data_IF_332315543470
#
_entry.id   IF_332315543470
#
_cell.length_a   1.000
_cell.length_b   1.000
_cell.length_c   1.000
_cell.angle_alpha   90.00
_cell.angle_beta   90.00
_cell.angle_gamma   90.00
#
_symmetry.space_group_name_H-M   'P 1'
#
loop_
_entity.id
_entity.type
_entity.pdbx_description
1 polymer ?
#
# COMPACT_ATOMS: atom_id res chain seq x y z
N UNK A 1 35.34 32.27 -20.50
CA UNK A 1 34.78 30.22 -20.34
C UNK A 1 33.92 31.04 -19.24
N UNK A 2 32.54 30.94 -19.56
CA UNK A 2 31.66 30.93 -18.38
C UNK A 2 31.38 30.04 -17.55
N UNK A 3 32.10 30.42 -16.19
CA UNK A 3 32.10 29.18 -14.81
C UNK A 3 30.57 28.90 -14.42
N UNK A 4 29.72 29.78 -14.70
CA UNK A 4 28.50 29.99 -14.62
C UNK A 4 28.00 28.51 -15.77
N UNK A 5 28.40 27.85 -16.98
CA UNK A 5 27.54 27.29 -17.67
C UNK A 5 28.30 25.71 -17.19
N UNK A 6 29.63 26.06 -16.59
CA UNK A 6 30.22 24.87 -16.33
C UNK A 6 29.66 24.27 -14.96
N UNK A 7 29.05 25.24 -14.00
CA UNK A 7 28.60 25.04 -12.76
C UNK A 7 27.25 24.37 -12.99
N UNK A 8 26.63 24.79 -13.61
CA UNK A 8 25.15 24.59 -14.72
C UNK A 8 25.19 22.99 -15.20
N UNK A 9 26.35 22.55 -16.02
CA UNK A 9 26.13 21.20 -16.18
C UNK A 9 26.45 20.16 -15.15
N UNK A 10 27.50 20.75 -14.04
CA UNK A 10 28.01 19.93 -13.35
C UNK A 10 26.52 19.51 -12.32
N UNK A 11 25.84 20.56 -11.71
CA UNK A 11 24.30 20.43 -11.17
C UNK A 11 23.21 19.53 -11.74
N UNK A 12 23.13 19.80 -12.88
CA UNK A 12 22.38 18.83 -14.07
C UNK A 12 23.13 17.62 -14.05
N UNK A 13 24.53 16.84 -14.58
CA UNK A 13 24.92 15.75 -14.11
C UNK A 13 24.72 15.25 -12.67
N UNK A 14 24.60 16.01 -11.64
CA UNK A 14 24.56 15.70 -10.47
C UNK A 14 22.85 15.34 -10.10
N UNK A 15 21.88 16.30 -10.82
CA UNK A 15 20.33 15.61 -10.76
C UNK A 15 20.26 14.69 -11.65
N UNK A 16 20.51 14.11 -12.75
CA UNK A 16 20.86 13.19 -13.54
C UNK A 16 21.00 12.30 -13.38
N UNK A 17 22.15 12.00 -11.98
CA UNK A 17 22.43 11.06 -11.65
C UNK A 17 22.20 10.67 -10.16
N UNK A 18 21.34 11.48 -9.56
CA UNK A 18 19.87 11.02 -8.36
C UNK A 18 18.89 10.82 -9.09
N UNK A 19 18.16 11.09 -9.66
CA UNK A 19 17.57 10.52 -10.60
C UNK A 19 17.44 9.40 -11.15
N UNK A 20 18.45 8.95 -11.90
CA UNK A 20 18.48 7.74 -11.89
C UNK A 20 19.01 6.39 -10.97
N UNK A 21 19.48 7.00 -10.26
CA UNK A 21 19.52 6.56 -9.00
C UNK A 21 18.14 5.73 -7.96
N UNK A 22 16.84 7.18 -8.10
CA UNK A 22 15.80 6.84 -7.88
C UNK A 22 15.22 6.04 -8.71
N UNK A 23 15.64 6.25 -9.88
CA UNK A 23 14.93 5.64 -11.08
C UNK A 23 15.19 3.98 -10.59
N UNK A 24 16.98 3.80 -10.24
CA UNK A 24 17.14 2.22 -10.24
C UNK A 24 16.65 1.93 -8.86
N UNK A 25 16.62 2.77 -7.93
CA UNK A 25 15.56 2.17 -6.81
C UNK A 25 14.25 1.88 -6.76
N UNK A 26 13.23 2.72 -7.82
CA UNK A 26 12.42 1.81 -8.15
C UNK A 26 11.75 1.12 -8.93
N UNK A 27 13.53 0.42 -9.24
CA UNK A 27 12.73 -1.04 -10.30
C UNK A 27 12.70 -2.48 -10.08
N UNK A 28 11.91 -2.80 -10.02
CA UNK A 28 11.03 -4.51 -10.23
C UNK A 28 12.52 -5.08 -10.70
N UNK A 29 13.71 -4.52 -11.19
CA UNK A 29 14.36 -5.45 -11.92
C UNK A 29 16.04 -5.30 -11.05
N UNK A 30 16.09 -4.85 -9.87
CA UNK A 30 16.97 -4.91 -8.68
C UNK A 30 16.85 -6.51 -8.25
N UNK A 31 18.30 -7.47 -8.21
CA UNK A 31 18.24 -8.83 -7.61
C UNK A 31 17.78 -8.71 -6.44
N UNK A 32 17.50 -7.68 -5.60
CA UNK A 32 17.00 -8.14 -4.36
C UNK A 32 15.37 -7.52 -4.54
N UNK A 33 15.05 -7.44 -5.21
CA UNK A 33 13.69 -7.42 -5.45
C UNK A 33 12.98 -9.00 -5.98
N UNK A 34 14.04 -9.31 -6.71
CA UNK A 34 13.75 -10.60 -7.53
C UNK A 34 13.68 -11.49 -6.63
N UNK A 35 14.66 -11.61 -5.39
CA UNK A 35 14.60 -12.92 -3.87
C UNK A 35 13.31 -12.77 -3.48
N UNK A 36 12.66 -11.71 -3.59
CA UNK A 36 11.80 -11.80 -2.74
C UNK A 36 11.07 -12.51 -2.66
N UNK A 37 9.85 -13.56 -1.68
CA UNK A 37 8.32 -13.72 -1.71
C UNK A 37 8.07 -13.25 -2.60
N UNK A 38 6.91 -13.98 -3.20
CA UNK A 38 5.98 -13.08 -4.47
C UNK A 38 4.81 -12.74 -3.87
N UNK A 39 4.59 -12.56 -2.29
CA UNK A 39 3.32 -11.95 -1.56
C UNK A 39 4.26 -10.63 -0.99
N UNK A 40 5.71 -10.48 -0.84
CA UNK A 40 6.34 -9.40 -0.53
C UNK A 40 6.61 -8.41 -1.27
N UNK A 41 6.98 -9.12 -3.27
CA UNK A 41 7.29 -8.05 -3.64
C UNK A 41 5.63 -7.67 -4.68
N UNK A 42 4.16 -8.28 -4.60
CA UNK A 42 3.11 -7.93 -4.41
C UNK A 42 2.82 -6.37 -3.64
N UNK A 43 2.88 -6.85 -2.44
CA UNK A 43 3.15 -5.68 -1.61
C UNK A 43 3.67 -4.34 -2.08
N UNK A 44 5.30 -4.57 -1.79
CA UNK A 44 5.84 -3.44 -2.75
C UNK A 44 5.85 -2.56 -3.96
N UNK A 45 4.99 -3.53 -4.95
CA UNK A 45 4.50 -3.10 -5.94
C UNK A 45 3.49 -2.44 -5.98
N UNK A 46 2.01 -2.47 -4.91
CA UNK A 46 1.04 -1.82 -4.55
C UNK A 46 1.69 -1.01 -4.10
N UNK A 47 2.86 -0.54 -2.72
CA UNK A 47 3.16 0.87 -2.47
C UNK A 47 3.63 1.38 -3.38
N UNK A 48 4.35 1.17 -4.07
CA UNK A 48 5.18 1.77 -5.34
C UNK A 48 4.30 2.25 -6.29
N UNK A 49 3.12 1.55 -6.43
CA UNK A 49 2.11 2.48 -7.00
C UNK A 49 1.44 3.63 -6.50
N UNK A 50 0.49 3.30 -5.29
CA UNK A 50 0.15 4.70 -4.73
C UNK A 50 1.28 5.44 -4.19
N UNK A 51 2.08 5.13 -3.48
CA UNK A 51 3.24 6.52 -3.17
C UNK A 51 3.52 7.06 -4.72
N UNK A 52 4.01 6.75 -5.62
CA UNK A 52 4.03 7.05 -6.69
C UNK A 52 3.14 6.98 -8.09
N UNK A 53 1.89 6.93 -8.63
CA UNK A 53 1.69 6.32 -9.39
C UNK A 53 1.87 7.14 -10.96
N UNK A 54 2.65 5.98 -11.43
CA UNK A 54 2.81 6.49 -13.16
C UNK A 54 2.09 5.15 -14.05
N UNK A 55 2.50 5.41 -14.91
CA UNK A 55 2.16 3.86 -16.19
C UNK A 55 3.53 3.09 -15.94
N UNK A 56 4.59 3.11 -15.49
CA UNK A 56 5.90 2.61 -15.19
C UNK A 56 5.03 1.76 -13.71
N UNK A 57 5.18 2.13 -12.77
CA UNK A 57 4.83 1.54 -11.90
C UNK A 57 3.07 0.15 -11.88
N UNK A 58 2.47 1.05 -12.77
CA UNK A 58 1.36 0.26 -12.88
C UNK A 58 1.40 -0.68 -13.99
N UNK A 59 2.39 -0.63 -15.09
CA UNK A 59 3.36 -1.81 -15.84
C UNK A 59 3.66 -2.53 -14.86
N UNK A 60 4.69 -2.23 -13.90
CA UNK A 60 5.14 -3.44 -13.25
C UNK A 60 3.74 -4.33 -12.47
N UNK A 61 3.36 -3.61 -11.69
CA UNK A 61 2.06 -4.49 -11.35
C UNK A 61 1.15 -5.21 -12.50
N UNK A 62 0.65 -4.63 -13.24
CA UNK A 62 0.24 -5.58 -14.40
C UNK A 62 0.90 -6.85 -14.91
N UNK A 63 2.57 -6.52 -14.70
CA UNK A 63 3.32 -7.79 -15.55
C UNK A 63 3.72 -8.59 -14.64
N UNK A 64 3.46 -8.52 -13.00
CA UNK A 64 3.63 -9.30 -11.83
C UNK A 64 2.07 -9.99 -11.86
N UNK A 65 1.06 -9.43 -11.41
CA UNK A 65 -0.44 -9.76 -11.81
C UNK A 65 -1.21 -10.70 -13.07
N UNK A 66 -0.12 -10.44 -13.51
CA UNK A 66 -0.47 -11.29 -15.38
C UNK A 66 -0.06 -13.29 -14.94
N UNK A 67 0.94 -13.16 -13.72
CA UNK A 67 1.79 -14.55 -13.73
C UNK A 67 0.86 -14.79 -12.48
N UNK A 68 -0.22 -14.24 -12.17
CA UNK A 68 -0.85 -14.52 -10.88
C UNK A 68 -2.24 -15.04 -11.32
N UNK A 69 -3.00 -16.13 -10.37
CA UNK A 69 -4.69 -16.13 -11.42
C UNK A 69 -5.45 -15.41 -11.03
N UNK A 70 -5.26 -14.11 -10.23
CA UNK A 70 -5.71 -13.22 -10.31
C UNK A 70 -6.11 -12.53 -11.58
N UNK A 71 -7.23 -12.07 -11.90
CA UNK A 71 -8.00 -11.96 -12.88
C UNK A 71 -8.61 -9.77 -12.42
N UNK A 72 -7.51 -9.45 -13.00
CA UNK A 72 -7.82 -7.77 -12.92
C UNK A 72 -7.37 -6.76 -13.94
N UNK A 73 -8.68 -6.15 -14.13
CA UNK A 73 -8.95 -4.74 -15.83
C UNK A 73 -7.52 -3.96 -14.89
N UNK A 74 -6.18 -4.03 -15.42
CA UNK A 74 -5.31 -3.60 -15.01
C UNK A 74 -5.61 -2.07 -15.43
N UNK A 75 -6.11 -1.87 -16.90
CA UNK A 75 -6.23 -0.51 -17.51
C UNK A 75 -7.26 0.53 -16.84
N UNK A 76 -8.41 0.03 -16.14
CA UNK A 76 -9.33 0.87 -14.92
C UNK A 76 -8.46 1.79 -13.99
N UNK A 77 -7.12 1.58 -14.06
CA UNK A 77 -6.38 1.90 -13.05
C UNK A 77 -5.99 3.59 -13.59
N UNK A 78 -5.77 3.78 -15.29
CA UNK A 78 -5.28 4.84 -15.49
C UNK A 78 -5.95 5.99 -15.89
N UNK A 79 -7.72 6.19 -15.46
CA UNK A 79 -8.29 7.10 -15.18
C UNK A 79 -7.89 7.92 -13.55
N UNK A 80 -6.96 7.12 -12.64
CA UNK A 80 -6.79 7.61 -11.62
C UNK A 80 -5.17 8.61 -11.77
N UNK A 81 -4.50 7.81 -12.53
CA UNK A 81 -3.17 8.33 -12.84
C UNK A 81 -3.67 10.35 -13.64
N UNK A 82 -4.55 9.82 -14.71
CA UNK A 82 -5.07 11.33 -15.29
C UNK A 82 -5.46 12.15 -13.87
N UNK A 83 -6.50 11.95 -13.41
CA UNK A 83 -6.77 13.00 -12.15
C UNK A 83 -5.71 12.96 -11.59
N UNK A 84 -5.39 12.21 -10.96
CA UNK A 84 -3.83 12.92 -10.37
C UNK A 84 -2.82 14.35 -10.64
N UNK A 85 -2.42 13.86 -12.51
CA UNK A 85 -1.94 15.20 -12.67
C UNK A 85 -3.10 16.34 -13.11
N UNK A 86 -4.35 15.98 -13.26
CA UNK A 86 -5.04 17.32 -13.08
C UNK A 86 -5.45 17.91 -11.63
N UNK A 87 -5.43 17.40 -10.45
CA UNK A 87 -4.70 18.19 -9.24
C UNK A 87 -3.96 18.52 -9.29
N UNK A 88 -2.56 18.02 -9.63
CA UNK A 88 -0.89 18.17 -9.03
C UNK A 88 -0.83 19.77 -9.49
N UNK A 89 -1.73 20.27 -10.40
CA UNK A 89 -1.74 21.59 -11.01
C UNK A 89 -2.52 22.50 -9.77
N UNK A 90 -2.85 22.27 -9.03
CA UNK A 90 -4.39 22.93 -8.44
C UNK A 90 -4.31 23.06 -6.91
N UNK A 91 -4.11 24.83 -6.23
CA UNK A 91 -4.07 24.32 -5.10
C UNK A 91 -4.78 24.58 -3.95
N UNK A 92 -5.86 23.89 -4.21
CA UNK A 92 -7.39 24.12 -3.52
C UNK A 92 -7.61 22.55 -3.54
N UNK A 93 -7.22 21.57 -3.87
CA UNK A 93 -7.69 20.23 -4.02
C UNK A 93 -7.57 19.38 -3.49
N UNK A 94 -6.99 19.44 -2.52
CA UNK A 94 -6.81 18.27 -1.14
C UNK A 94 -8.04 17.54 -0.98
N UNK A 95 -9.25 18.08 -0.59
CA UNK A 95 -10.43 17.21 -0.74
C UNK A 95 -10.37 16.41 -1.36
N UNK A 96 -10.12 16.62 -3.09
CA UNK A 96 -10.29 15.32 -4.55
C UNK A 96 -9.35 14.82 -4.07
N UNK A 97 -8.21 15.28 -3.64
CA UNK A 97 -7.01 14.85 -3.64
C UNK A 97 -7.09 13.16 -2.86
N UNK A 98 -7.77 13.54 -1.44
CA UNK A 98 -7.96 12.04 0.01
C UNK A 98 -9.21 11.60 -1.16
N UNK A 99 -10.38 11.88 -1.85
CA UNK A 99 -11.37 11.14 -2.44
C UNK A 99 -10.59 10.24 -3.85
N UNK A 100 -9.73 10.69 -3.95
CA UNK A 100 -8.94 10.04 -5.20
C UNK A 100 -8.17 8.62 -4.52
N UNK A 101 -6.89 9.78 -3.50
CA UNK A 101 -6.30 8.25 -2.68
C UNK A 101 -7.55 7.02 -2.21
N UNK A 102 -8.44 7.40 -1.49
CA UNK A 102 -9.69 6.23 -1.15
C UNK A 102 -10.19 5.12 -2.11
N UNK A 103 -10.23 6.10 -3.80
CA UNK A 103 -10.77 5.16 -4.56
C UNK A 103 -9.43 4.48 -5.19
N UNK A 104 -8.32 4.73 -4.92
CA UNK A 104 -7.14 3.75 -5.08
C UNK A 104 -6.42 2.98 -4.91
N UNK A 105 -7.11 3.18 -3.08
CA UNK A 105 -6.99 2.39 -2.24
C UNK A 105 -7.85 1.30 -2.46
N UNK A 106 -9.06 1.54 -2.78
CA UNK A 106 -10.42 0.64 -2.90
C UNK A 106 -9.70 -0.63 -4.03
N UNK A 107 -9.49 0.37 -5.20
CA UNK A 107 -8.89 -0.21 -6.22
C UNK A 107 -7.49 -1.25 -6.51
N UNK A 108 -6.69 -0.64 -5.12
CA UNK A 108 -5.87 -1.70 -4.67
C UNK A 108 -5.85 -3.05 -3.79
N UNK A 109 -7.31 -3.04 -3.59
CA UNK A 109 -7.85 -4.50 -2.62
C UNK A 109 -8.53 -5.12 -3.72
N UNK A 110 -8.60 -4.98 -4.89
CA UNK A 110 -9.32 -5.67 -5.77
C UNK A 110 -8.01 -6.65 -5.91
N UNK A 111 -6.81 -6.27 -5.88
CA UNK A 111 -5.48 -6.95 -6.09
C UNK A 111 -5.44 -7.66 -4.92
N UNK A 112 -5.80 -9.15 -4.16
CA UNK A 112 -6.04 -9.61 -2.92
C UNK A 112 -4.50 -10.07 -2.26
N UNK A 113 -4.47 -9.85 -1.22
CA UNK A 113 -3.16 -10.38 -0.32
C UNK A 113 -3.13 -11.93 -0.87
N UNK A 114 -1.62 -12.36 -0.81
CA UNK A 114 -1.62 -13.89 -1.55
C UNK A 114 -1.64 -14.58 -0.14
N UNK A 115 -1.77 -13.75 0.90
CA UNK A 115 -1.61 -14.14 2.65
C UNK A 115 -3.02 -14.74 2.82
N UNK A 116 -4.20 -14.55 2.04
CA UNK A 116 -5.45 -15.19 2.04
C UNK A 116 -5.23 -16.76 1.55
N UNK A 117 -4.54 -16.50 -0.21
CA UNK A 117 -4.98 -18.05 -0.39
C UNK A 117 -4.06 -18.53 0.71
N UNK A 118 -2.99 -18.54 1.05
CA UNK A 118 -2.21 -19.28 2.34
C UNK A 118 -3.02 -19.67 3.27
N UNK A 119 -3.63 -18.67 3.60
CA UNK A 119 -4.44 -19.00 5.09
C UNK A 119 -5.58 -19.99 4.82
N UNK A 120 -6.49 -19.68 3.35
CA UNK A 120 -7.57 -20.62 3.20
C UNK A 120 -7.07 -22.39 2.92
N UNK A 121 -5.46 -21.94 2.51
CA UNK A 121 -5.17 -23.60 2.26
C UNK A 121 -4.77 -24.15 4.12
N UNK A 122 -4.78 -23.44 4.93
CA UNK A 122 -4.61 -23.94 6.31
C UNK A 122 -5.57 -24.03 6.85
N UNK A 123 -6.80 -23.57 6.59
CA UNK A 123 -8.03 -23.56 6.90
C UNK A 123 -8.74 -25.23 6.67
N UNK A 124 -8.20 -25.89 4.85
CA UNK A 124 -8.94 -26.67 4.42
C UNK A 124 -7.73 -28.07 5.19
N UNK A 125 -6.69 -27.90 5.75
CA UNK A 125 -5.50 -28.79 6.52
C UNK A 125 -5.76 -28.59 8.05
N UNK A 126 -6.82 -28.20 8.72
CA UNK A 126 -7.37 -27.79 10.08
C UNK A 126 -6.42 -27.04 10.89
N UNK A 127 -5.23 -26.45 10.18
CA UNK A 127 -4.40 -25.52 10.83
C UNK A 127 -4.97 -24.00 11.69
N UNK A 128 -5.97 -24.37 12.43
CA UNK A 128 -6.26 -23.02 12.54
C UNK A 128 -5.64 -21.84 13.05
N UNK A 129 -4.39 -22.28 14.23
CA UNK A 129 -3.42 -20.89 14.12
C UNK A 129 -3.25 -20.65 12.93
N UNK A 130 -2.61 -20.70 12.40
CA UNK A 130 -1.42 -20.76 11.20
C UNK A 130 -2.60 -19.88 9.89
N UNK A 131 -4.02 -20.51 9.73
CA UNK A 131 -4.91 -19.80 9.47
C UNK A 131 -5.41 -18.19 9.68
N UNK A 132 -5.21 -18.13 11.07
CA UNK A 132 -5.82 -16.72 11.87
C UNK A 132 -4.27 -16.09 11.45
N UNK A 133 -2.60 -16.16 11.73
CA UNK A 133 -1.74 -15.65 11.28
C UNK A 133 -1.32 -14.88 10.11
N UNK A 134 -1.88 -16.09 8.80
CA UNK A 134 -1.84 -15.52 7.60
C UNK A 134 -3.10 -14.68 7.41
N UNK A 135 -4.28 -14.64 7.89
CA UNK A 135 -5.49 -14.32 7.36
C UNK A 135 -5.33 -12.69 8.15
N UNK A 136 -4.50 -12.67 9.38
CA UNK A 136 -4.36 -11.05 10.06
C UNK A 136 -2.74 -10.47 9.07
N UNK A 137 -1.95 -11.58 8.86
CA UNK A 137 -0.59 -11.13 7.92
C UNK A 137 -1.70 -10.59 6.39
N UNK A 138 -2.82 -10.85 5.83
CA UNK A 138 -3.12 -10.53 4.54
C UNK A 138 -3.92 -9.33 4.90
N UNK A 139 -5.12 -9.24 6.24
CA UNK A 139 -5.58 -8.04 6.66
C UNK A 139 -4.74 -7.04 6.81
N UNK A 140 -3.48 -7.17 7.11
CA UNK A 140 -2.04 -5.68 7.57
C UNK A 140 -1.88 -5.49 5.73
N UNK A 141 -1.77 -6.51 4.28
CA UNK A 141 -1.64 -5.69 3.42
C UNK A 141 -2.89 -4.85 2.52
N UNK A 142 -3.97 -4.51 3.61
CA UNK A 142 -5.16 -4.09 2.55
C UNK A 142 -4.56 -2.27 2.96
N UNK A 143 -5.49 -1.75 2.16
CA UNK A 143 -5.34 -0.70 2.04
C UNK A 143 -6.49 0.49 2.29
N UNK A 144 -7.60 -0.31 1.77
CA UNK A 144 -9.00 0.38 2.07
C UNK A 144 -9.75 0.45 3.53
N UNK A 145 -9.88 1.12 4.30
CA UNK A 145 -10.83 0.64 5.69
C UNK A 145 -12.27 -0.20 5.33
N UNK A 146 -12.85 -0.04 4.51
CA UNK A 146 -13.75 -1.33 4.36
C UNK A 146 -13.32 -2.36 3.72
N UNK A 147 -12.40 -3.16 3.08
CA UNK A 147 -11.55 -4.26 3.20
C UNK A 147 -11.33 -4.53 4.37
N UNK A 148 -10.16 -3.56 5.48
CA UNK A 148 -10.15 -4.04 6.75
C UNK A 148 -10.95 -4.64 7.07
N UNK A 149 -12.05 -3.61 7.53
CA UNK A 149 -13.31 -3.68 8.45
C UNK A 149 -13.99 -5.47 8.19
N UNK A 150 -14.31 -5.36 6.91
CA UNK A 150 -14.92 -6.54 6.37
C UNK A 150 -13.83 -8.03 6.68
N UNK A 151 -12.52 -8.24 6.77
CA UNK A 151 -11.92 -9.26 6.68
C UNK A 151 -11.70 -9.32 8.00
N UNK A 152 -11.73 -8.16 8.93
CA UNK A 152 -11.85 -8.67 10.56
C UNK A 152 -13.28 -9.10 10.75
N UNK A 153 -14.06 -8.31 10.67
CA UNK A 153 -15.40 -9.04 10.56
C UNK A 153 -15.71 -10.60 10.32
N UNK A 154 -15.12 -10.94 9.13
CA UNK A 154 -15.29 -12.57 8.65
C UNK A 154 -14.34 -13.54 9.49
N UNK A 155 -13.37 -12.90 10.41
CA UNK A 155 -12.39 -14.04 11.11
C UNK A 155 -12.94 -14.09 12.18
N UNK A 156 -14.00 -12.87 12.70
CA UNK A 156 -14.34 -12.68 13.88
C UNK A 156 -14.87 -14.33 14.90
N UNK A 157 -15.38 -14.97 13.97
CA UNK A 157 -15.86 -16.37 15.09
C UNK A 157 -14.52 -17.26 15.16
N UNK A 158 -13.54 -17.47 14.41
CA UNK A 158 -12.83 -17.99 14.31
C UNK A 158 -11.48 -17.24 15.68
N UNK A 159 -11.60 -15.91 15.36
CA UNK A 159 -10.55 -15.04 16.29
C UNK A 159 -11.06 -14.26 17.36
N UNK A 160 -11.94 -14.31 18.22
CA UNK A 160 -12.69 -13.19 18.78
C UNK A 160 -12.07 -11.78 18.93
N UNK A 161 -10.74 -11.61 18.92
CA UNK A 161 -9.91 -10.69 19.46
C UNK A 161 -9.83 -9.53 18.02
N UNK A 162 -10.06 -10.33 16.83
CA UNK A 162 -10.81 -9.40 15.43
C UNK A 162 -11.65 -8.69 15.45
N UNK A 163 -12.39 -8.72 16.82
CA UNK A 163 -13.71 -7.85 17.31
C UNK A 163 -12.78 -6.34 17.82
N UNK A 164 -11.84 -6.32 18.73
CA UNK A 164 -11.17 -5.40 19.11
C UNK A 164 -10.39 -4.53 17.99
N UNK A 165 -9.62 -5.27 17.62
CA UNK A 165 -8.94 -4.91 16.42
C UNK A 165 -9.80 -3.80 15.66
N UNK A 166 -10.85 -4.35 14.90
CA UNK A 166 -11.94 -3.90 14.42
C UNK A 166 -12.26 -2.20 15.21
N UNK A 167 -12.83 -2.42 16.32
CA UNK A 167 -13.16 -1.54 17.04
C UNK A 167 -11.93 -0.52 17.32
N UNK A 168 -10.82 -0.73 17.94
CA UNK A 168 -9.19 0.06 17.81
C UNK A 168 -9.17 0.27 15.91
N UNK A 169 -9.33 -0.08 15.56
CA UNK A 169 -9.08 0.54 13.76
C UNK A 169 -10.60 1.75 13.47
N UNK A 170 -11.66 1.31 13.78
CA UNK A 170 -12.56 2.40 14.19
C UNK A 170 -11.41 3.83 14.70
N UNK A 171 -11.39 3.63 16.08
CA UNK A 171 -10.89 4.72 16.89
C UNK A 171 -9.71 5.54 16.15
N UNK A 172 -8.89 4.69 14.81
CA UNK A 172 -7.88 5.20 14.16
C UNK A 172 -8.49 6.10 12.82
N UNK A 173 -9.29 5.74 12.37
CA UNK A 173 -9.91 6.41 11.37
C UNK A 173 -10.89 7.47 12.12
N UNK A 174 -11.26 7.36 13.35
CA UNK A 174 -12.05 8.53 13.43
C UNK A 174 -11.02 9.93 13.99
N UNK A 175 -9.53 9.41 14.48
CA UNK A 175 -8.44 9.61 14.97
C UNK A 175 -8.05 10.76 13.73
N UNK A 176 -8.26 9.71 12.55
CA UNK A 176 -7.45 10.72 11.39
C UNK A 176 -8.39 11.90 11.04
N UNK A 177 -9.74 11.19 10.88
CA UNK A 177 -10.89 12.85 10.34
C UNK A 177 -10.80 13.76 11.03
N UNK A 178 -10.76 13.46 12.43
CA UNK A 178 -10.87 14.69 13.55
C UNK A 178 -9.39 15.49 13.65
N UNK A 179 -8.47 14.86 13.11
CA UNK A 179 -6.84 15.73 13.16
C UNK A 179 -6.94 16.83 12.41
N UNK A 180 -5.92 17.39 12.63
CA UNK A 180 -5.16 18.40 11.58
C UNK A 180 -3.81 17.76 11.19
N UNK A 181 -3.88 18.34 9.87
CA UNK A 181 -2.66 18.17 8.98
C UNK A 181 -1.52 18.67 9.47
N UNK A 182 -1.06 18.98 11.15
CA UNK A 182 0.07 18.91 11.64
C UNK A 182 1.26 18.11 11.96
N UNK A 183 2.20 18.24 12.07
CA UNK A 183 3.28 17.24 12.51
C UNK A 183 3.29 16.68 13.45
N UNK A 184 2.61 17.40 14.71
CA UNK A 184 2.49 16.37 15.79
C UNK A 184 1.43 15.39 15.93
N UNK A 185 0.07 15.96 15.34
CA UNK A 185 -1.07 14.99 14.38
C UNK A 185 -0.56 13.85 13.62
N UNK A 186 0.09 14.25 12.65
CA UNK A 186 0.96 12.89 11.70
C UNK A 186 1.57 12.14 12.52
N UNK A 187 2.36 12.64 13.55
CA UNK A 187 3.22 11.91 14.18
C UNK A 187 2.49 11.15 15.30
N UNK A 188 1.44 11.34 15.86
CA UNK A 188 0.45 11.08 16.71
C UNK A 188 -0.47 9.52 16.27
N UNK A 189 -0.86 9.85 14.96
CA UNK A 189 -1.67 8.89 13.76
C UNK A 189 -0.83 7.59 13.48
N UNK A 190 0.65 8.21 13.27
CA UNK A 190 1.50 7.43 12.72
C UNK A 190 1.62 6.23 14.00
N UNK A 191 1.83 6.67 15.14
CA UNK A 191 2.17 6.00 16.03
C UNK A 191 0.94 4.99 16.50
N UNK A 192 -0.37 5.55 16.43
CA UNK A 192 -1.28 4.91 16.78
C UNK A 192 -1.49 3.84 15.96
N UNK A 193 -1.31 3.78 14.64
CA UNK A 193 -1.25 3.00 13.44
C UNK A 193 -0.68 1.71 13.48
N UNK A 194 1.18 1.93 14.25
CA UNK A 194 2.11 1.07 14.30
C UNK A 194 1.52 0.52 15.53
N UNK A 195 1.26 0.80 16.58
CA UNK A 195 0.77 0.59 17.42
C UNK A 195 -0.48 -0.95 17.10
N UNK A 196 -1.59 -0.72 16.22
CA UNK A 196 -2.71 -1.28 16.00
C UNK A 196 -1.86 -2.50 15.09
N UNK A 197 -0.67 -2.03 14.03
CA UNK A 197 -0.32 -3.14 13.41
C UNK A 197 0.39 -3.90 14.32
N UNK A 198 1.19 -4.18 15.19
CA UNK A 198 1.99 -4.63 16.40
C UNK A 198 0.39 -5.84 16.86
N UNK A 199 -0.38 -5.27 17.15
CA UNK A 199 -1.67 -5.68 18.03
C UNK A 199 -2.12 -6.72 17.27
N UNK A 200 -2.61 -6.25 15.54
CA UNK A 200 -2.68 -7.24 14.91
C UNK A 200 -1.89 -8.43 14.59
N UNK A 201 -0.55 -8.32 14.21
CA UNK A 201 0.33 -9.28 13.83
C UNK A 201 0.70 -10.21 15.30
N UNK A 202 0.34 -9.43 16.29
CA UNK A 202 0.87 -10.58 17.91
C UNK A 202 -0.83 -11.23 18.22
N UNK A 203 -0.76 -12.53 17.43
CA UNK A 203 -1.66 -12.99 17.73
C UNK A 203 -1.67 -13.65 19.24
N UNK A 204 -2.83 -13.24 19.62
CA UNK A 204 -2.87 -13.98 21.29
C UNK A 204 -3.57 -15.37 21.47
N UNK A 205 -3.21 -15.81 21.84
CA UNK A 205 -3.56 -17.81 21.94
C UNK A 205 -4.78 -17.76 23.01
#
# INVERSE_FOLDING_TARGET
MNWSIVFFIIMMLLLLRILRLRIRANTTRSESFKRLPPKDQLAVLKECLLNNPSEANLKNLANFVSQTPQKIDIDSYRPFLKSQLEIFGRNDAIAEDNELYAKECEWMDQIKPLEFEEAESFRRENETQKYIERTLEGIARLYSDEAILESLAKIASDYPHATELAESYKQLMQARDESGADDKSLEALRKQKEAWEEDLLNVRV
#
